data_IF_308262225293
#
_entry.id   IF_308262225293
#
_cell.length_a   1.000
_cell.length_b   1.000
_cell.length_c   1.000
_cell.angle_alpha   90.00
_cell.angle_beta   90.00
_cell.angle_gamma   90.00
#
_symmetry.space_group_name_H-M   'P 1'
#
loop_
_entity.id
_entity.type
_entity.pdbx_description
1 polymer ?
#
# COMPACT_ATOMS: atom_id res chain seq x y z
N UNK A 1 -8.27 -15.16 2.60
CA UNK A 1 -9.36 -15.89 2.33
C UNK A 1 -9.80 -16.65 3.86
N UNK A 2 -11.52 -16.83 3.84
CA UNK A 2 -12.24 -17.53 4.40
C UNK A 2 -12.59 -18.65 3.81
N UNK A 3 -12.05 -19.98 4.83
CA UNK A 3 -12.32 -21.55 4.29
C UNK A 3 -13.59 -21.96 3.97
N UNK A 4 -14.68 -21.66 5.39
CA UNK A 4 -15.82 -22.34 5.38
C UNK A 4 -16.82 -20.88 4.71
N UNK A 5 -16.83 -19.52 4.74
CA UNK A 5 -17.41 -18.90 4.17
C UNK A 5 -17.41 -18.99 2.44
N UNK A 6 -15.90 -19.20 2.13
CA UNK A 6 -15.23 -19.23 0.22
C UNK A 6 -15.24 -17.31 0.68
N UNK A 7 -15.23 -16.66 1.21
CA UNK A 7 -14.70 -15.28 1.28
C UNK A 7 -13.68 -14.81 0.88
N UNK A 8 -13.25 -14.26 -0.54
CA UNK A 8 -11.94 -13.54 -0.45
C UNK A 8 -12.16 -12.00 -0.85
N UNK A 9 -10.95 -11.51 0.51
CA UNK A 9 -10.70 -9.89 0.22
C UNK A 9 -9.14 -9.72 -0.25
N UNK A 10 -9.23 -8.83 -1.64
CA UNK A 10 -8.06 -8.28 -1.96
C UNK A 10 -7.95 -6.95 -1.82
N UNK A 11 -6.63 -6.98 -0.25
CA UNK A 11 -6.45 -5.53 -0.23
C UNK A 11 -4.87 -4.78 -0.07
N UNK A 12 -4.43 -4.02 0.17
CA UNK A 12 -2.98 -3.17 0.13
C UNK A 12 -2.73 -3.83 1.41
N UNK A 13 -1.41 -4.42 1.84
CA UNK A 13 -0.73 -4.11 3.18
C UNK A 13 0.43 -3.55 3.38
N UNK A 14 1.41 -3.37 3.76
CA UNK A 14 2.61 -2.99 3.89
C UNK A 14 3.60 -3.52 3.18
N UNK A 15 3.51 -4.71 3.02
CA UNK A 15 4.78 -5.32 2.37
C UNK A 15 3.79 -4.91 0.27
N UNK A 16 2.95 -5.06 0.24
CA UNK A 16 2.74 -4.85 -0.91
C UNK A 16 2.55 -3.30 -1.37
N UNK A 17 2.54 -2.69 -0.24
CA UNK A 17 2.90 -0.74 -0.57
C UNK A 17 4.33 -0.46 -1.00
N UNK A 18 5.14 -1.18 0.19
CA UNK A 18 7.14 -1.13 -0.45
C UNK A 18 7.04 -1.69 -1.54
N UNK A 19 6.36 -2.94 -1.82
CA UNK A 19 7.02 -3.22 -3.10
C UNK A 19 6.76 -2.09 -4.35
N UNK A 20 5.59 -1.48 -4.34
CA UNK A 20 4.70 -0.63 -5.11
C UNK A 20 5.70 0.77 -5.11
N UNK A 21 6.28 1.30 -3.96
CA UNK A 21 6.76 3.05 -3.81
C UNK A 21 8.50 2.24 -4.36
N UNK A 22 8.49 1.24 -4.18
CA UNK A 22 10.24 0.69 -4.80
C UNK A 22 10.21 0.71 -6.35
N UNK A 23 9.23 -0.03 -6.64
CA UNK A 23 9.20 -0.43 -7.93
C UNK A 23 8.94 1.39 -8.88
N UNK A 24 7.92 2.27 -8.21
CA UNK A 24 7.47 3.34 -8.55
C UNK A 24 9.15 4.31 -8.58
N UNK A 25 9.92 4.70 -7.56
CA UNK A 25 11.17 5.06 -7.50
C UNK A 25 12.24 4.31 -8.62
N UNK A 26 12.32 3.15 -9.05
CA UNK A 26 12.86 2.91 -9.91
C UNK A 26 12.68 2.82 -11.23
N UNK A 27 11.27 2.98 -11.71
CA UNK A 27 10.37 3.76 -13.07
C UNK A 27 10.97 4.95 -13.11
N UNK A 28 11.47 6.15 -11.96
CA UNK A 28 11.24 6.88 -12.25
C UNK A 28 10.06 7.93 -11.97
N UNK A 29 9.13 7.63 -11.28
CA UNK A 29 7.92 7.96 -11.28
C UNK A 29 7.26 9.10 -10.43
N UNK A 30 6.75 10.31 -10.65
CA UNK A 30 6.30 11.29 -9.87
C UNK A 30 6.13 10.68 -8.23
N UNK A 31 5.61 9.56 -8.15
CA UNK A 31 5.27 9.34 -6.62
C UNK A 31 4.04 8.19 -6.95
N UNK A 32 3.29 8.10 -5.81
CA UNK A 32 2.09 7.14 -5.21
C UNK A 32 1.23 8.01 -5.08
N UNK A 33 -0.08 7.47 -4.79
CA UNK A 33 -1.52 8.08 -4.27
C UNK A 33 -2.05 7.01 -3.58
N UNK A 34 -2.99 7.77 -3.09
CA UNK A 34 -4.39 6.28 -2.50
C UNK A 34 -5.15 6.58 -2.55
N UNK A 35 -6.34 5.81 -2.70
CA UNK A 35 -7.64 6.09 -2.79
C UNK A 35 -8.46 5.10 -1.40
N UNK A 36 -9.12 5.53 -0.40
CA UNK A 36 -9.03 7.21 -0.11
C UNK A 36 -8.29 6.92 1.47
N UNK A 37 -8.13 7.94 2.15
CA UNK A 37 -7.61 8.13 3.26
C UNK A 37 -8.15 7.74 4.27
N UNK A 38 -9.35 7.62 4.71
CA UNK A 38 -10.33 7.34 5.46
C UNK A 38 -10.08 5.65 6.20
N UNK A 39 -9.87 4.83 5.04
CA UNK A 39 -9.74 3.72 4.70
C UNK A 39 -8.37 2.98 5.21
N UNK A 40 -7.66 4.34 5.92
CA UNK A 40 -5.84 4.21 6.78
C UNK A 40 -6.15 4.95 7.65
N UNK A 41 -7.29 3.98 8.70
CA UNK A 41 -7.48 5.46 9.83
C UNK A 41 -6.23 5.74 10.52
N UNK A 42 -5.47 4.91 10.64
CA UNK A 42 -3.86 4.79 11.75
C UNK A 42 -2.60 5.43 10.82
N UNK A 43 -2.99 5.13 9.74
CA UNK A 43 -2.18 6.08 8.45
C UNK A 43 -1.16 4.96 8.02
N UNK A 44 -1.32 3.97 8.27
CA UNK A 44 -0.03 2.71 8.63
C UNK A 44 0.33 2.40 7.40
N UNK A 45 -0.64 2.30 6.09
CA UNK A 45 0.01 2.35 4.62
C UNK A 45 0.56 3.43 4.21
N UNK A 46 0.03 5.12 4.60
CA UNK A 46 0.17 6.35 4.19
C UNK A 46 1.80 6.70 4.35
N UNK A 47 2.19 5.94 6.09
CA UNK A 47 3.51 6.01 6.43
C UNK A 47 4.16 5.01 5.99
N UNK A 48 4.38 4.02 5.45
CA UNK A 48 5.07 3.14 4.89
C UNK A 48 5.52 3.93 2.97
N UNK A 49 4.30 4.60 2.56
CA UNK A 49 4.50 4.77 1.66
C UNK A 49 5.25 6.17 1.60
N UNK A 50 5.56 6.40 2.73
CA UNK A 50 5.87 8.02 2.93
C UNK A 50 7.67 7.69 3.26
N UNK A 51 7.74 6.82 4.05
CA UNK A 51 9.20 6.01 4.60
C UNK A 51 9.96 5.42 3.22
N UNK A 52 9.47 4.93 1.95
CA UNK A 52 9.63 4.14 1.27
C UNK A 52 10.18 5.02 -0.20
N UNK A 53 9.06 5.83 -0.54
CA UNK A 53 9.81 6.88 -1.15
C UNK A 53 10.54 8.21 -0.81
N UNK A 54 10.95 8.57 0.29
CA UNK A 54 12.12 9.49 0.87
C UNK A 54 13.26 8.61 1.00
N UNK A 55 13.45 6.95 1.35
CA UNK A 55 14.58 6.31 0.77
C UNK A 55 15.34 6.56 -0.37
#
# INVERSE_FOLDING_TARGET
>A
WNPEKKVFISYEDQRSIKAKANWAKQANLGGIFTWELSGDPKGELVEVMYQEMQK
#
